data_IF_017300146674
#
_entry.id   IF_017300146674
#
_cell.length_a   1.000
_cell.length_b   1.000
_cell.length_c   1.000
_cell.angle_alpha   90.00
_cell.angle_beta   90.00
_cell.angle_gamma   90.00
#
_symmetry.space_group_name_H-M   'P 1'
#
loop_
_entity.id
_entity.type
_entity.pdbx_description
1 polymer ?
#
# COMPACT_ATOMS: atom_id res chain seq x y z
N UNK A 1 -3.82 0.13 -12.39
CA UNK A 1 -4.35 -0.51 -11.05
C UNK A 1 -4.29 -2.13 -11.29
N UNK A 2 -3.88 -2.34 -10.17
CA UNK A 2 -3.81 -4.07 -10.65
C UNK A 2 -5.65 -4.90 -10.86
N UNK A 3 -6.18 -5.47 -11.61
CA UNK A 3 -7.62 -5.83 -11.56
C UNK A 3 -8.46 -6.84 -10.88
N UNK A 4 -7.50 -7.26 -9.32
CA UNK A 4 -8.24 -7.32 -8.04
C UNK A 4 -8.60 -6.39 -7.60
N UNK A 5 -7.80 -5.64 -7.71
CA UNK A 5 -7.57 -4.30 -6.36
C UNK A 5 -8.99 -3.24 -7.16
N UNK A 6 -9.22 -3.29 -8.36
CA UNK A 6 -10.17 -2.31 -9.18
C UNK A 6 -11.22 -2.15 -8.32
N UNK A 7 -11.81 -3.39 -8.36
CA UNK A 7 -13.43 -3.85 -7.24
C UNK A 7 -13.45 -2.86 -5.82
N UNK A 8 -12.40 -3.25 -5.15
CA UNK A 8 -12.21 -2.74 -3.68
C UNK A 8 -12.01 -1.30 -4.02
N UNK A 9 -11.68 -0.52 -4.58
CA UNK A 9 -11.61 0.86 -4.91
C UNK A 9 -12.74 1.82 -5.84
N UNK A 10 -12.99 3.10 -5.21
CA UNK A 10 -14.62 3.12 -5.56
C UNK A 10 -14.07 3.96 -6.56
N UNK A 11 -13.40 3.88 -7.80
CA UNK A 11 -13.34 4.69 -8.87
C UNK A 11 -12.35 3.56 -9.96
N UNK A 12 -12.18 2.53 -9.95
CA UNK A 12 -11.41 1.23 -10.25
C UNK A 12 -10.08 1.83 -10.11
N UNK A 13 -9.70 2.68 -8.77
CA UNK A 13 -8.43 3.36 -9.02
C UNK A 13 -8.02 3.92 -7.91
N UNK A 14 -6.92 4.50 -7.43
CA UNK A 14 -6.64 5.77 -6.60
C UNK A 14 -6.23 6.75 -6.99
N UNK A 15 -7.30 7.61 -6.67
CA UNK A 15 -7.63 9.11 -6.95
C UNK A 15 -5.66 10.39 -6.48
N UNK A 16 -5.98 10.90 -7.31
CA UNK A 16 -4.50 11.41 -7.19
C UNK A 16 -4.58 12.86 -5.89
N UNK A 17 -3.63 13.61 -5.29
CA UNK A 17 -3.68 13.85 -4.26
C UNK A 17 -4.31 13.03 -3.07
N UNK A 18 -4.60 11.82 -2.67
CA UNK A 18 -5.30 11.39 -1.69
C UNK A 18 -3.93 10.43 -0.75
N UNK A 19 -5.04 10.36 0.94
CA UNK A 19 -4.14 9.77 1.21
C UNK A 19 -5.03 8.19 1.57
N UNK A 20 -4.06 6.94 1.57
CA UNK A 20 -4.63 5.70 1.68
C UNK A 20 -4.26 4.72 2.91
N UNK A 21 -4.65 4.46 3.86
CA UNK A 21 -4.19 4.24 4.60
C UNK A 21 -4.44 2.24 4.87
N UNK A 22 -3.27 1.92 4.74
CA UNK A 22 -3.34 0.42 4.39
C UNK A 22 -2.60 -0.23 5.86
N UNK A 23 -3.54 -1.06 6.64
CA UNK A 23 -3.22 -2.09 7.80
C UNK A 23 -3.25 -3.63 7.16
N UNK A 24 -2.69 -4.33 8.11
CA UNK A 24 -2.60 -5.54 8.23
C UNK A 24 -1.51 -6.33 7.13
N UNK A 25 -1.29 -5.44 5.86
CA UNK A 25 -0.58 -6.24 5.04
C UNK A 25 0.48 -5.48 3.90
N UNK A 26 2.01 -5.36 4.33
CA UNK A 26 2.90 -4.53 3.51
C UNK A 26 2.60 -5.04 1.98
N UNK A 27 2.03 -6.24 1.36
CA UNK A 27 1.58 -7.18 0.27
C UNK A 27 0.52 -6.38 -0.59
N UNK A 28 0.16 -6.06 -0.11
CA UNK A 28 -1.52 -5.06 -0.24
C UNK A 28 -1.10 -3.68 -0.54
N UNK A 29 0.17 -3.34 0.04
CA UNK A 29 0.70 -1.99 -0.09
C UNK A 29 1.24 -1.93 -1.69
N UNK A 30 2.56 -2.62 -1.83
CA UNK A 30 3.17 -3.15 -2.34
C UNK A 30 1.92 -3.70 -4.13
N UNK A 31 0.55 -3.89 -3.99
CA UNK A 31 -0.12 -4.28 -5.19
C UNK A 31 -0.44 -3.06 -5.30
N UNK A 32 -0.40 -1.94 -5.03
CA UNK A 32 -0.95 -0.85 -5.13
C UNK A 32 0.13 0.05 -5.74
N UNK A 33 1.27 -0.04 -5.55
CA UNK A 33 2.81 0.45 -6.05
C UNK A 33 2.82 0.10 -7.44
N UNK A 34 2.41 -1.26 -7.32
CA UNK A 34 2.46 -2.26 -8.99
C UNK A 34 1.86 -1.96 -10.03
N UNK A 35 0.43 -1.43 -9.51
CA UNK A 35 -0.18 -0.70 -10.69
C UNK A 35 0.38 0.36 -10.66
N UNK A 36 1.02 1.56 -10.16
CA UNK A 36 1.21 2.88 -10.45
C UNK A 36 2.85 2.73 -11.25
N UNK A 37 3.50 2.04 -10.60
CA UNK A 37 4.74 1.47 -11.85
C UNK A 37 4.57 0.92 -12.87
N UNK A 38 3.60 -0.15 -13.33
CA UNK A 38 3.47 -0.52 -14.60
C UNK A 38 2.48 0.09 -15.06
N UNK A 39 1.74 1.09 -14.89
CA UNK A 39 1.25 2.87 -15.76
C UNK A 39 2.75 3.40 -15.88
N UNK A 40 3.94 2.94 -15.57
CA UNK A 40 4.97 4.06 -16.17
C UNK A 40 5.22 5.18 -15.38
N UNK A 41 4.54 4.95 -14.22
CA UNK A 41 5.21 6.41 -12.84
C UNK A 41 5.90 5.71 -11.98
N UNK A 42 6.49 6.20 -10.96
CA UNK A 42 7.32 6.10 -10.38
C UNK A 42 6.50 6.22 -8.78
N UNK A 43 7.06 5.64 -7.99
CA UNK A 43 7.08 4.73 -7.00
C UNK A 43 8.41 5.08 -5.80
N UNK A 44 7.74 5.53 -4.63
CA UNK A 44 9.05 5.21 -3.49
C UNK A 44 8.41 5.02 -1.93
N UNK A 45 9.45 3.96 -1.81
CA UNK A 45 8.78 3.37 -0.25
C UNK A 45 9.64 4.08 0.71
N UNK A 46 9.18 4.91 1.83
CA UNK A 46 9.84 5.47 2.61
C UNK A 46 9.61 4.79 4.63
N UNK A 47 10.94 4.61 5.22
CA UNK A 47 10.73 3.61 6.21
C UNK A 47 10.24 2.51 6.46
N UNK A 48 10.80 1.44 5.34
CA UNK A 48 9.96 0.13 5.32
C UNK A 48 10.89 -0.62 5.16
N UNK A 49 12.25 -0.62 5.94
CA UNK A 49 13.34 -1.73 6.38
C UNK A 49 12.59 -3.41 5.86
N UNK A 50 12.17 -3.69 6.30
CA UNK A 50 11.76 -5.08 5.69
C UNK A 50 11.32 -5.59 4.03
N UNK A 51 10.97 -3.97 3.64
CA UNK A 51 10.12 -4.62 2.20
C UNK A 51 11.18 -5.32 1.57
N UNK A 52 11.06 -6.37 0.87
CA UNK A 52 12.13 -7.72 0.02
C UNK A 52 11.32 -7.09 -1.38
N UNK A 53 12.97 -7.21 -2.11
CA UNK A 53 12.49 -6.05 -3.43
C UNK A 53 12.05 -7.84 -4.30
N UNK A 54 12.44 -8.86 -4.15
CA UNK A 54 12.11 -9.82 -4.56
C UNK A 54 10.57 -9.42 -4.85
N UNK A 55 9.80 -9.90 -3.15
CA UNK A 55 8.61 -9.56 -2.99
C UNK A 55 7.85 -8.70 -3.26
N UNK A 56 8.24 -7.15 -3.64
CA UNK A 56 7.94 -6.37 -4.51
C UNK A 56 8.45 -6.83 -6.04
N UNK A 57 8.64 -7.69 -6.55
CA UNK A 57 9.10 -7.70 -7.89
C UNK A 57 7.63 -8.81 -8.33
N UNK A 58 7.60 -10.07 -7.18
CA UNK A 58 6.55 -10.89 -7.41
C UNK A 58 4.74 -10.30 -7.70
N UNK A 59 4.55 -9.32 -6.78
CA UNK A 59 3.80 -8.38 -6.40
C UNK A 59 3.40 -7.90 -7.94
N UNK A 60 4.69 -7.91 -9.04
CA UNK A 60 4.55 -7.05 -9.53
C UNK A 60 4.85 -5.32 -10.03
N UNK A 61 5.45 -5.30 -9.34
CA UNK A 61 6.27 -3.62 -8.82
C UNK A 61 7.62 -3.88 -10.05
N UNK A 62 7.44 -2.70 -10.96
CA UNK A 62 8.78 -2.24 -11.60
C UNK A 62 9.61 -1.83 -10.87
N UNK A 63 10.82 -2.57 -10.59
CA UNK A 63 11.61 -2.53 -9.76
C UNK A 63 12.40 -1.30 -10.20
N UNK A 64 12.75 -0.91 -11.06
CA UNK A 64 13.43 0.23 -11.89
C UNK A 64 12.45 1.59 -11.89
N UNK A 65 11.22 1.69 -11.59
CA UNK A 65 10.47 2.45 -11.17
C UNK A 65 10.48 2.50 -9.16
N UNK A 66 10.98 2.04 -8.75
CA UNK A 66 10.78 1.99 -7.57
C UNK A 66 11.85 2.64 -6.65
N UNK A 67 11.83 3.71 -6.01
CA UNK A 67 12.88 4.32 -5.08
C UNK A 67 12.90 3.79 -3.75
N UNK A 68 14.04 3.54 -3.06
CA UNK A 68 13.91 3.29 -1.49
C UNK A 68 14.91 3.77 -0.55
N UNK A 69 13.89 4.54 0.47
CA UNK A 69 14.57 4.92 1.82
C UNK A 69 14.30 3.86 3.16
N UNK A 70 15.29 3.15 2.90
CA UNK A 70 14.71 2.18 3.79
C UNK A 70 14.53 2.37 5.42
N UNK A 71 15.70 3.41 5.64
CA UNK A 71 16.25 4.47 7.06
C UNK A 71 16.10 5.61 7.17
N UNK A 72 15.22 6.54 7.00
CA UNK A 72 14.83 7.83 6.86
C UNK A 72 15.23 8.47 8.28
N UNK A 73 15.48 7.73 9.35
CA UNK A 73 15.79 8.32 10.95
C UNK A 73 14.65 9.74 10.70
N UNK A 74 15.62 10.35 11.67
CA UNK A 74 14.85 11.56 12.29
C UNK A 74 14.21 12.67 10.41
N UNK A 75 14.80 12.20 9.52
CA UNK A 75 14.23 12.72 8.32
C UNK A 75 12.99 12.33 7.44
N UNK A 76 12.65 11.55 8.52
CA UNK A 76 11.61 10.82 7.68
C UNK A 76 9.95 11.64 6.89
N UNK A 77 9.54 13.21 7.94
CA UNK A 77 8.86 13.69 7.19
C UNK A 77 9.49 14.22 6.15
N UNK A 78 10.59 15.18 6.11
CA UNK A 78 11.31 15.79 5.19
C UNK A 78 11.60 14.93 3.85
N UNK A 79 11.72 13.75 3.75
CA UNK A 79 11.68 12.90 2.92
C UNK A 79 10.48 12.16 2.32
N UNK A 80 9.70 11.95 2.88
CA UNK A 80 8.12 11.75 2.42
C UNK A 80 7.60 13.15 1.77
N UNK A 81 8.04 14.50 2.23
CA UNK A 81 7.24 15.72 1.49
C UNK A 81 8.03 16.08 -0.02
N UNK A 82 9.39 15.64 0.14
CA UNK A 82 10.43 16.02 -0.79
C UNK A 82 9.73 14.64 -2.13
N UNK A 83 9.48 13.68 -1.68
CA UNK A 83 9.14 12.33 -3.33
C UNK A 83 8.07 13.09 -3.29
N UNK A 84 6.65 13.18 -1.93
CA UNK A 84 5.43 13.97 -3.12
C UNK A 84 5.40 14.81 -3.68
N UNK A 85 6.41 15.24 -4.09
CA UNK A 85 6.83 16.40 -5.15
C UNK A 85 7.20 15.53 -6.36
N UNK A 86 7.88 14.82 -6.42
CA UNK A 86 8.80 14.25 -7.41
C UNK A 86 8.14 12.43 -7.85
N UNK A 87 7.24 11.84 -7.22
CA UNK A 87 6.69 10.50 -7.64
C UNK A 87 5.28 10.70 -7.44
N UNK A 88 4.62 9.59 -7.88
CA UNK A 88 3.23 9.65 -8.43
C UNK A 88 2.18 8.87 -6.65
N UNK A 89 3.33 7.87 -6.23
CA UNK A 89 2.67 6.93 -5.22
C UNK A 89 4.01 6.98 -4.34
N UNK A 90 3.49 7.56 -2.83
CA UNK A 90 4.70 7.12 -1.96
C UNK A 90 4.13 6.34 -0.83
N UNK A 91 4.86 5.07 -0.71
CA UNK A 91 4.65 4.28 0.75
C UNK A 91 5.30 5.06 1.62
N UNK A 92 4.81 4.93 2.91
CA UNK A 92 5.19 5.86 4.27
C UNK A 92 5.16 4.87 4.95
N UNK A 93 5.92 4.64 6.13
CA UNK A 93 5.34 4.09 7.14
C UNK A 93 5.89 5.16 8.18
N UNK A 94 4.88 6.11 9.40
CA UNK A 94 5.23 6.79 9.93
C UNK A 94 5.96 6.20 11.16
N UNK A 95 6.67 6.82 11.93
CA UNK A 95 7.23 6.74 13.01
C UNK A 95 6.22 6.90 14.38
N UNK A 96 6.43 5.92 15.19
CA UNK A 96 5.36 6.60 16.45
C UNK A 96 5.50 8.26 16.81
N UNK A 97 6.54 8.55 16.45
CA UNK A 97 6.77 10.32 17.13
C UNK A 97 6.30 11.21 16.36
N UNK A 98 5.93 10.14 14.63
CA UNK A 98 4.96 11.64 13.88
C UNK A 98 3.64 11.97 14.45
N UNK A 99 3.70 13.09 14.72
CA UNK A 99 2.90 13.82 15.61
C UNK A 99 1.71 14.42 14.09
N UNK A 100 0.49 14.87 14.93
CA UNK A 100 -0.83 14.80 13.90
C UNK A 100 -0.88 16.13 12.58
N UNK A 101 0.05 17.13 13.43
CA UNK A 101 0.47 18.15 13.19
C UNK A 101 1.21 17.54 11.66
N UNK A 102 2.38 16.74 11.34
CA UNK A 102 3.22 16.35 10.09
C UNK A 102 2.36 15.51 9.19
N UNK A 103 1.49 15.16 10.06
CA UNK A 103 0.78 14.14 9.28
C UNK A 103 -0.57 15.11 8.47
N UNK A 104 -0.99 15.90 8.81
CA UNK A 104 -1.93 17.05 8.16
C UNK A 104 -0.83 17.28 6.80
N UNK A 105 0.23 18.06 7.52
CA UNK A 105 1.02 18.84 6.27
C UNK A 105 1.54 17.80 5.06
N UNK A 106 1.92 16.48 5.27
CA UNK A 106 2.01 15.81 4.72
C UNK A 106 0.79 15.29 3.43
N UNK A 107 -0.36 15.13 4.11
CA UNK A 107 -1.83 14.99 3.46
C UNK A 107 -2.38 16.51 2.71
N UNK A 108 -1.83 17.06 2.73
CA UNK A 108 -1.65 18.38 2.29
C UNK A 108 -0.97 18.40 0.93
N UNK A 109 0.40 18.36 1.48
CA UNK A 109 1.18 18.26 0.19
C UNK A 109 1.18 17.16 -0.81
N UNK A 110 0.66 15.77 -0.21
CA UNK A 110 0.27 14.91 -1.48
C UNK A 110 -1.24 15.55 -2.35
N UNK A 111 -1.68 16.55 -1.61
CA UNK A 111 -3.36 17.00 -2.34
C UNK A 111 -2.68 18.36 -3.63
N UNK A 112 -1.42 19.06 -2.86
CA UNK A 112 -0.92 19.67 -3.75
C UNK A 112 -0.23 19.37 -4.56
N UNK A 113 0.57 18.40 -4.54
CA UNK A 113 1.23 17.91 -5.59
C UNK A 113 0.11 16.42 -6.52
N UNK A 114 -0.89 16.30 -6.24
CA UNK A 114 -1.58 15.79 -7.11
C UNK A 114 -0.93 13.88 -6.96
N UNK A 115 -0.18 13.75 -5.81
CA UNK A 115 0.46 12.04 -5.43
C UNK A 115 -0.18 11.67 -4.38
N UNK A 116 -0.16 10.26 -4.73
CA UNK A 116 -0.81 9.28 -3.80
C UNK A 116 0.47 8.78 -2.59
N UNK A 117 -0.50 9.53 -1.05
CA UNK A 117 0.58 8.79 -0.01
C UNK A 117 -0.15 7.74 0.47
N UNK A 118 0.33 6.42 0.20
CA UNK A 118 0.11 5.07 0.92
C UNK A 118 0.76 5.14 2.25
N UNK A 119 0.13 5.20 3.88
CA UNK A 119 0.04 5.68 5.01
C UNK A 119 0.32 3.82 5.17
N UNK A 120 1.04 3.13 5.79
CA UNK A 120 1.53 1.78 6.52
C UNK A 120 0.90 1.77 7.91
N UNK A 121 -0.32 1.17 8.50
CA UNK A 121 -0.35 1.59 9.29
C UNK A 121 -2.02 2.55 9.93
N UNK A 122 -1.98 3.31 10.77
CA UNK A 122 -2.80 4.27 11.55
C UNK A 122 -2.58 5.54 10.50
N UNK A 123 -3.66 6.38 10.39
CA UNK A 123 -3.13 7.64 10.34
C UNK A 123 -4.59 8.53 10.28
N UNK A 124 -4.55 9.42 10.61
CA UNK A 124 -5.71 10.52 10.88
C UNK A 124 -6.87 10.89 10.00
N UNK A 125 -7.56 10.02 9.53
CA UNK A 125 -8.53 10.83 8.93
C UNK A 125 -8.10 10.84 7.04
N UNK A 126 -8.00 9.52 6.72
CA UNK A 126 -7.66 9.20 5.59
C UNK A 126 -8.60 9.17 4.85
N UNK A 127 -7.96 9.52 3.19
CA UNK A 127 -9.38 9.71 2.30
C UNK A 127 -9.82 7.95 2.16
N UNK A 128 -9.10 6.92 2.75
CA UNK A 128 -9.45 5.92 2.30
C UNK A 128 -8.45 4.70 2.96
N UNK A 129 -9.31 3.81 3.70
CA UNK A 129 -8.55 2.48 4.42
C UNK A 129 -8.93 1.74 3.78
N UNK A 130 -7.70 0.86 3.74
CA UNK A 130 -7.62 -0.41 3.45
C UNK A 130 -7.51 -1.21 4.83
N UNK A 131 -8.03 -2.02 5.22
CA UNK A 131 -7.64 -3.50 6.41
C UNK A 131 -7.68 -4.61 5.92
N UNK A 132 -6.38 -5.41 5.96
CA UNK A 132 -6.25 -6.85 5.79
C UNK A 132 -6.76 -7.39 7.04
N UNK A 133 -7.57 -8.36 6.89
CA UNK A 133 -7.20 -9.21 8.00
C UNK A 133 -7.46 -10.62 7.20
N UNK A 134 -6.57 -11.68 8.16
CA UNK A 134 -6.06 -12.58 7.92
C UNK A 134 -7.05 -13.93 7.50
N UNK A 135 -6.36 -14.96 6.75
CA UNK A 135 -7.00 -15.95 6.64
C UNK A 135 -5.68 -16.97 6.91
N UNK A 136 -5.65 -18.65 6.92
CA UNK A 136 -4.76 -19.30 7.30
C UNK A 136 -3.69 -19.19 5.83
N UNK A 137 -2.50 -19.47 6.21
CA UNK A 137 -1.44 -19.56 5.73
C UNK A 137 -1.69 -20.99 4.62
N UNK A 138 -1.57 -21.34 3.38
CA UNK A 138 -1.51 -22.31 2.61
C UNK A 138 -0.51 -23.05 2.42
N UNK A 139 0.08 -24.31 2.23
CA UNK A 139 1.81 -25.31 1.99
C UNK A 139 2.43 -25.42 2.96
N UNK A 140 1.53 -25.31 4.31
CA UNK A 140 2.90 -26.35 5.26
C UNK A 140 1.87 -26.97 5.89
N UNK A 141 1.74 -28.03 6.45
CA UNK A 141 1.53 -29.42 6.56
C UNK A 141 1.90 -29.59 7.52
N UNK A 142 1.74 -30.44 9.41
CA UNK A 142 2.35 -30.69 10.32
C UNK A 142 4.23 -29.97 10.72
N UNK A 143 4.22 -28.98 10.39
CA UNK A 143 5.78 -28.12 10.00
C UNK A 143 6.43 -28.51 9.63
N UNK A 144 5.96 -29.42 8.19
CA UNK A 144 6.57 -28.68 6.99
C UNK A 144 5.98 -28.71 5.83
N UNK A 145 6.87 -28.30 4.78
CA UNK A 145 6.55 -27.30 3.12
C UNK A 145 7.18 -25.57 3.35
N UNK A 146 6.33 -25.38 2.61
CA UNK A 146 6.65 -23.93 2.43
C UNK A 146 5.42 -23.49 2.10
N UNK A 147 5.55 -21.94 2.99
CA UNK A 147 4.17 -20.78 2.44
C UNK A 147 3.58 -20.66 1.25
N UNK A 148 2.55 -21.13 0.90
CA UNK A 148 2.06 -20.80 -0.83
C UNK A 148 1.55 -19.82 -1.27
N UNK A 149 0.74 -19.60 -0.52
CA UNK A 149 -0.34 -18.27 -0.47
C UNK A 149 -0.57 -18.08 1.06
N UNK A 150 -2.22 -17.25 1.17
CA UNK A 150 -2.76 -16.49 1.86
C UNK A 150 -3.99 -16.39 1.59
N UNK A 151 -5.26 -16.48 1.79
CA UNK A 151 -6.72 -16.05 1.74
C UNK A 151 -6.63 -14.90 2.68
N UNK A 152 -6.86 -13.39 2.05
CA UNK A 152 -7.32 -12.67 3.27
C UNK A 152 -8.32 -11.88 3.29
N UNK A 153 -9.34 -11.27 4.09
CA UNK A 153 -10.43 -10.73 3.56
C UNK A 153 -10.08 -9.02 3.81
N UNK A 154 -10.42 -8.42 2.79
CA UNK A 154 -9.70 -7.09 2.64
C UNK A 154 -11.18 -6.31 2.47
N UNK A 155 -11.05 -5.46 3.70
CA UNK A 155 -12.27 -4.16 3.76
C UNK A 155 -12.27 -3.12 3.68
N UNK A 156 -12.61 -2.17 2.85
CA UNK A 156 -12.22 -0.66 1.97
C UNK A 156 -13.29 0.35 2.54
N UNK A 157 -12.80 1.36 3.60
CA UNK A 157 -13.45 2.33 4.06
C UNK A 157 -13.10 3.69 3.40
N UNK A 158 -14.12 4.33 3.69
CA UNK A 158 -13.76 6.07 3.09
C UNK A 158 -14.12 6.74 3.50
N UNK A 159 -14.36 8.28 2.87
CA UNK A 159 -15.16 9.72 2.04
C UNK A 159 -15.65 9.45 0.93
N UNK A 160 -16.85 10.00 0.84
CA UNK A 160 -17.32 10.07 0.14
C UNK A 160 -18.25 8.88 -1.00
N UNK A 161 -17.67 8.21 -2.14
CA UNK A 161 -18.17 7.13 -3.13
C UNK A 161 -17.48 5.93 -2.16
N UNK A 162 -16.48 6.34 -1.38
CA UNK A 162 -15.82 5.09 -0.75
C UNK A 162 -16.89 4.90 1.04
N UNK A 163 -17.67 5.50 1.34
CA UNK A 163 -18.53 5.61 2.25
C UNK A 163 -19.23 4.69 3.00
N UNK A 164 -19.56 3.50 1.65
CA UNK A 164 -20.12 2.59 2.16
C UNK A 164 -18.70 1.47 2.09
N UNK A 165 -18.80 0.39 2.97
CA UNK A 165 -17.55 -0.43 2.92
C UNK A 165 -17.27 -1.72 1.95
N UNK A 166 -16.65 -1.76 1.17
CA UNK A 166 -16.57 -2.40 0.22
C UNK A 166 -15.70 -3.61 0.86
N UNK A 167 -15.89 -4.85 0.57
CA UNK A 167 -15.23 -6.27 0.92
C UNK A 167 -14.80 -7.12 -0.23
N UNK A 168 -13.42 -7.43 0.08
CA UNK A 168 -13.15 -8.62 -1.00
C UNK A 168 -12.32 -9.86 -0.93
N UNK A 169 -12.71 -10.93 -0.72
CA UNK A 169 -11.58 -12.29 -0.97
C UNK A 169 -10.43 -12.05 -1.75
N UNK A 170 -9.19 -11.86 -1.41
CA UNK A 170 -7.97 -12.06 -2.12
C UNK A 170 -7.06 -12.65 -1.62
N UNK A 171 -6.18 -13.79 -2.83
CA UNK A 171 -4.89 -14.34 -2.38
C UNK A 171 -3.90 -13.23 -2.21
N UNK A 172 -3.56 -12.91 -1.04
CA UNK A 172 -2.49 -11.90 -0.49
C UNK A 172 -1.05 -12.69 0.19
N UNK A 173 -0.15 -13.34 -0.21
CA UNK A 173 -0.19 -13.59 -1.55
C UNK A 173 -0.83 -15.13 -2.47
N UNK A 174 -1.13 -14.37 -3.35
CA UNK A 174 -1.23 -16.37 -4.37
C UNK A 174 -0.05 -16.94 -4.53
N UNK A 175 0.07 -18.27 -4.94
CA UNK A 175 1.31 -18.80 -4.90
C UNK A 175 2.81 -18.75 -5.87
N UNK A 176 2.13 -17.60 -6.94
CA UNK A 176 3.17 -17.03 -7.73
C UNK A 176 3.61 -15.50 -7.28
N UNK A 177 3.33 -15.11 -5.95
CA UNK A 177 3.31 -14.14 -5.05
C UNK A 177 2.80 -12.79 -5.92
N UNK A 178 1.61 -13.17 -6.83
CA UNK A 178 0.35 -12.07 -7.22
C UNK A 178 -0.34 -12.11 -6.12
N UNK A 179 -1.01 -10.77 -6.42
CA UNK A 179 -2.63 -10.71 -6.11
C UNK A 179 -3.81 -11.19 -7.07
N UNK A 180 -4.72 -12.13 -6.25
CA UNK A 180 -5.61 -13.00 -7.58
C UNK A 180 -6.91 -12.69 -6.19
N UNK A 181 -8.36 -12.37 -6.77
CA UNK A 181 -9.51 -12.98 -6.26
C UNK A 181 -9.65 -13.98 -5.50
N UNK A 182 -9.97 -14.13 -4.25
CA UNK A 182 -10.15 -15.74 -3.52
C UNK A 182 -11.68 -15.79 -3.83
N UNK A 183 -12.01 -16.80 -4.40
CA UNK A 183 -13.49 -17.14 -4.57
C UNK A 183 -14.08 -18.16 -3.58
#
# INVERSE_FOLDING_TARGET
MLPPLAELLPHGGLRRGTVVAVSGSLRLALALAAGTTQAGCWAAAVGVPELGVVAAAETGVVLRRLALVPDPGRQWARVVATLLGGVELVLARPPAAAGQSVRRQLATRARERGSVLVALGAWPHPDLSLRVSGGPWTGVEAGAGRLLGRRAQVVTTGRGAASRPHEARLWLPFRDGTVRPAT
#
